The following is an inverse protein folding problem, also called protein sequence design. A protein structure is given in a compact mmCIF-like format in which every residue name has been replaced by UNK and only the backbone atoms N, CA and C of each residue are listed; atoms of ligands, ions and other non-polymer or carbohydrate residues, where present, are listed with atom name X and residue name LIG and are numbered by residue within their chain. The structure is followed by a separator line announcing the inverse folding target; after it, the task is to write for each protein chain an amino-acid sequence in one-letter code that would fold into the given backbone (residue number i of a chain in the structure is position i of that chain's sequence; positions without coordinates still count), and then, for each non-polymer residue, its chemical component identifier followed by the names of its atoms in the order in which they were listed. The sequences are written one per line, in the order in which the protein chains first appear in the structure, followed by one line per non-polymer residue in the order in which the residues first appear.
data_IF_644278156741
#
_entry.id   IF_644278156741
#
_cell.length_a   1.000
_cell.length_b   1.000
_cell.length_c   1.000
_cell.angle_alpha   90.00
_cell.angle_beta   90.00
_cell.angle_gamma   90.00
#
_symmetry.space_group_name_H-M   'P 1'
#
loop_
_entity.id
_entity.type
_entity.pdbx_description
1 polymer ?
#
# COMPACT_ATOMS: atom_id res chain seq x y z
N UNK A 1 4.49 -1.72 7.28
CA UNK A 1 3.72 -2.70 7.58
C UNK A 1 3.81 -3.36 6.72
N UNK A 2 4.33 -4.49 6.55
CA UNK A 2 4.62 -5.53 5.84
C UNK A 2 3.08 -6.14 5.62
N UNK A 3 2.26 -6.43 4.26
CA UNK A 3 1.20 -7.49 4.28
C UNK A 3 1.54 -8.86 4.06
N UNK A 4 1.08 -9.48 5.06
CA UNK A 4 0.61 -11.10 5.65
C UNK A 4 -0.61 -11.49 5.50
N UNK A 5 -0.52 -12.69 5.23
CA UNK A 5 -0.05 -13.99 4.33
C UNK A 5 0.06 -13.79 2.76
N UNK A 6 1.12 -14.13 2.72
CA UNK A 6 1.18 -13.67 1.09
C UNK A 6 0.35 -14.69 0.16
N UNK A 7 -0.20 -14.34 -1.13
CA UNK A 7 -0.88 -14.88 -1.70
C UNK A 7 -0.15 -15.23 -3.37
N UNK A 8 -0.09 -16.49 -3.49
CA UNK A 8 0.56 -16.98 -4.10
C UNK A 8 0.20 -17.95 -5.15
N UNK A 9 0.69 -18.29 -6.34
CA UNK A 9 -0.08 -18.97 -7.58
C UNK A 9 1.27 -19.90 -7.93
N UNK A 10 1.15 -20.97 -8.27
CA UNK A 10 2.06 -21.37 -9.34
C UNK A 10 2.31 -21.19 -10.24
N UNK A 11 3.66 -21.82 -11.24
CA UNK A 11 3.96 -20.87 -12.33
C UNK A 11 3.56 -21.70 -13.53
N UNK A 12 2.66 -22.94 -13.16
CA UNK A 12 2.18 -23.60 -13.81
C UNK A 12 0.35 -22.92 -14.44
N UNK A 13 0.10 -21.79 -13.04
CA UNK A 13 -0.98 -21.42 -13.14
C UNK A 13 -1.79 -20.87 -14.24
N UNK A 14 -2.83 -21.22 -14.60
CA UNK A 14 -3.15 -20.48 -15.77
C UNK A 14 -3.48 -18.82 -15.61
N UNK A 15 -3.64 -17.94 -16.40
CA UNK A 15 -3.52 -16.24 -16.18
C UNK A 15 -4.82 -16.19 -15.59
N UNK A 16 -5.95 -16.57 -16.82
CA UNK A 16 -7.51 -16.81 -15.61
C UNK A 16 -7.44 -16.73 -14.61
N UNK A 17 -7.09 -18.07 -13.91
CA UNK A 17 -7.22 -18.43 -12.09
C UNK A 17 -6.08 -17.14 -11.47
N UNK A 18 -5.16 -16.54 -12.22
CA UNK A 18 -3.95 -15.45 -11.49
C UNK A 18 -5.07 -14.45 -11.51
N UNK A 19 -5.62 -14.14 -12.43
CA UNK A 19 -6.83 -12.81 -12.54
C UNK A 19 -8.31 -12.78 -11.39
N UNK A 20 -8.84 -14.56 -11.14
CA UNK A 20 -9.96 -15.16 -10.03
C UNK A 20 -8.90 -14.37 -8.99
N UNK A 21 -7.85 -15.10 -8.73
CA UNK A 21 -7.57 -15.13 -7.30
C UNK A 21 -6.97 -13.34 -6.74
N UNK A 22 -6.71 -12.50 -8.03
CA UNK A 22 -6.53 -11.07 -7.67
C UNK A 22 -7.81 -10.45 -7.41
N UNK A 23 -8.54 -10.99 -8.13
CA UNK A 23 -10.01 -10.23 -7.79
C UNK A 23 -11.10 -10.99 -6.23
N UNK A 24 -10.57 -12.34 -5.72
CA UNK A 24 -11.45 -12.73 -5.17
C UNK A 24 -10.43 -12.16 -3.65
N UNK A 25 -9.37 -12.07 -3.89
CA UNK A 25 -8.78 -11.46 -2.39
C UNK A 25 -8.40 -10.14 -2.43
N UNK A 26 -8.65 -9.15 -3.46
CA UNK A 26 -8.76 -7.91 -3.35
C UNK A 26 -7.78 -7.25 -3.28
N UNK A 27 -6.58 -7.86 -4.13
CA UNK A 27 -4.90 -7.71 -4.56
C UNK A 27 -4.78 -7.48 -6.23
N UNK A 28 -3.64 -6.26 -5.88
CA UNK A 28 -3.29 -6.08 -7.40
C UNK A 28 -2.13 -6.85 -8.21
N UNK A 29 -1.61 -8.34 -7.51
CA UNK A 29 -0.66 -8.59 -7.31
C UNK A 29 -0.55 -9.51 -6.77
N UNK A 30 0.73 -11.07 -7.48
CA UNK A 30 0.42 -12.22 -6.61
C UNK A 30 2.01 -12.77 -6.52
N UNK A 31 2.61 -13.44 -5.89
CA UNK A 31 4.15 -13.85 -5.74
C UNK A 31 3.48 -15.47 -6.76
N UNK A 32 4.60 -15.58 -7.89
CA UNK A 32 4.48 -16.76 -8.68
C UNK A 32 5.55 -17.86 -7.57
N UNK A 33 5.33 -18.88 -7.60
CA UNK A 33 5.91 -19.89 -6.85
C UNK A 33 6.49 -21.27 -7.74
N UNK A 34 7.57 -21.42 -8.26
CA UNK A 34 8.17 -23.22 -8.28
C UNK A 34 8.46 -23.93 -7.01
N UNK A 35 7.89 -24.95 -7.21
CA UNK A 35 8.60 -25.87 -6.02
C UNK A 35 8.44 -24.90 -4.94
N UNK A 36 7.38 -24.16 -4.50
CA UNK A 36 7.56 -23.54 -3.13
C UNK A 36 8.26 -22.42 -3.17
N UNK A 37 8.88 -22.28 -3.73
CA UNK A 37 9.93 -21.02 -3.64
C UNK A 37 9.45 -20.20 -4.78
N UNK A 38 9.77 -18.61 -4.40
CA UNK A 38 8.97 -17.22 -4.88
C UNK A 38 10.10 -17.09 -6.51
N UNK A 39 9.62 -17.24 -7.43
CA UNK A 39 10.28 -17.59 -8.71
C UNK A 39 10.26 -15.62 -9.68
N UNK A 40 8.95 -15.34 -9.08
CA UNK A 40 8.43 -14.34 -9.80
C UNK A 40 6.87 -13.67 -9.17
N UNK A 41 6.71 -12.41 -10.26
CA UNK A 41 5.49 -11.62 -9.71
C UNK A 41 4.84 -11.23 -11.11
N UNK A 42 3.43 -11.67 -10.48
CA UNK A 42 2.53 -11.41 -11.76
C UNK A 42 0.92 -9.78 -11.09
N UNK A 43 1.07 -8.97 -12.06
CA UNK A 43 0.39 -7.99 -11.28
C UNK A 43 -0.59 -7.69 -12.34
N UNK A 44 -1.56 -6.87 -12.30
CA UNK A 44 -3.01 -6.85 -13.09
C UNK A 44 -2.22 -5.54 -14.47
N UNK A 45 -1.10 -5.23 -14.09
CA UNK A 45 -0.31 -4.79 -15.54
C UNK A 45 0.13 -5.45 -16.63
N UNK A 46 0.63 -6.30 -15.81
CA UNK A 46 1.17 -7.89 -16.77
C UNK A 46 -0.26 -8.43 -17.68
N UNK A 47 -1.38 -8.89 -16.94
CA UNK A 47 -2.66 -8.72 -17.12
C UNK A 47 -2.96 -8.24 -18.47
N UNK A 48 -2.95 -6.72 -18.12
CA UNK A 48 -3.55 -5.64 -19.13
C UNK A 48 -2.14 -6.11 -20.34
N UNK A 49 -0.73 -5.95 -20.44
CA UNK A 49 0.05 -5.53 -20.87
C UNK A 49 0.48 -6.64 -21.69
N UNK A 50 0.30 -7.66 -21.22
CA UNK A 50 0.99 -9.23 -21.60
C UNK A 50 -0.26 -10.17 -21.99
N UNK A 51 -1.56 -10.10 -22.12
CA UNK A 51 -3.43 -10.52 -22.60
C UNK A 51 -3.59 -9.69 -22.97
N UNK A 52 -4.34 -8.73 -22.43
CA UNK A 52 -5.69 -8.29 -23.36
C UNK A 52 -4.53 -7.33 -24.30
N UNK A 53 -4.03 -7.00 -24.31
CA UNK A 53 -3.18 -6.24 -25.29
C UNK A 53 -2.59 -6.48 -26.44
N UNK A 54 -2.47 -8.01 -25.97
CA UNK A 54 -1.69 -9.14 -27.09
C UNK A 54 -2.47 -9.68 -27.47
N UNK A 55 -3.83 -9.86 -27.46
CA UNK A 55 -5.09 -10.47 -28.09
C UNK A 55 -5.10 -12.28 -27.92
N UNK A 56 -4.47 -12.38 -26.57
CA UNK A 56 -4.15 -14.27 -26.26
C UNK A 56 -5.22 -14.28 -25.54
N UNK A 57 -5.29 -15.95 -25.71
CA UNK A 57 -6.08 -16.64 -25.11
C UNK A 57 -5.45 -16.84 -23.19
N UNK A 58 -6.33 -16.39 -22.38
CA UNK A 58 -5.94 -16.16 -21.18
C UNK A 58 -5.63 -17.61 -20.43
N UNK A 59 -6.65 -18.58 -21.20
CA UNK A 59 -6.47 -20.19 -20.23
C UNK A 59 -5.24 -20.58 -20.89
N UNK A 60 -4.60 -20.51 -22.48
CA UNK A 60 -3.49 -20.79 -22.67
C UNK A 60 -2.58 -20.57 -22.57
N UNK A 61 -2.20 -19.59 -21.12
CA UNK A 61 -1.15 -18.93 -20.83
C UNK A 61 -0.94 -19.28 -19.12
N UNK A 62 0.50 -19.67 -19.04
CA UNK A 62 0.88 -19.72 -17.63
C UNK A 62 1.52 -18.13 -16.95
N UNK A 63 0.96 -18.24 -15.83
CA UNK A 63 1.77 -17.50 -14.70
C UNK A 63 3.04 -16.79 -14.70
N UNK A 64 4.00 -18.02 -15.18
CA UNK A 64 5.12 -18.08 -15.59
C UNK A 64 5.68 -17.46 -17.02
N UNK A 65 4.97 -17.61 -18.20
CA UNK A 65 4.80 -16.86 -19.63
C UNK A 65 5.12 -15.43 -19.29
N UNK A 66 4.45 -15.07 -17.85
CA UNK A 66 3.81 -13.49 -17.79
C UNK A 66 4.54 -12.46 -16.75
N UNK A 67 4.89 -13.69 -15.90
CA UNK A 67 5.66 -12.84 -14.87
C UNK A 67 6.47 -11.96 -14.62
N UNK A 68 7.11 -10.97 -13.94
CA UNK A 68 8.15 -10.57 -13.56
C UNK A 68 9.38 -10.98 -13.23
N UNK A 69 10.38 -10.92 -13.34
CA UNK A 69 11.64 -11.20 -13.13
C UNK A 69 12.58 -10.57 -13.37
N UNK A 70 14.01 -10.75 -12.23
CA UNK A 70 13.78 -11.55 -11.22
C UNK A 70 13.08 -10.51 -9.98
N UNK A 71 13.07 -10.81 -9.04
CA UNK A 71 12.28 -10.59 -7.55
C UNK A 71 13.16 -9.31 -7.00
N UNK A 72 12.00 -8.18 -6.80
CA UNK A 72 12.94 -6.92 -6.10
C UNK A 72 12.29 -7.28 -4.68
N UNK A 73 14.13 -7.34 -4.11
CA UNK A 73 13.40 -7.86 -2.38
C UNK A 73 14.42 -6.50 -1.78
N UNK A 74 14.09 -6.24 -0.63
CA UNK A 74 14.55 -5.52 0.57
C UNK A 74 14.24 -6.31 2.14
N UNK A 75 15.19 -6.03 2.71
CA UNK A 75 15.53 -6.60 3.81
C UNK A 75 14.64 -5.91 5.05
N UNK A 76 13.98 -6.52 6.15
CA UNK A 76 12.71 -6.04 6.80
C UNK A 76 13.60 -5.13 7.37
N UNK A 77 15.11 -5.00 7.90
CA UNK A 77 15.80 -4.47 8.66
C UNK A 77 16.34 -2.72 8.32
N UNK A 78 15.75 -3.26 6.54
CA UNK A 78 16.26 -1.79 6.36
C UNK A 78 15.41 -0.66 6.70
N UNK A 79 16.03 1.03 6.93
CA UNK A 79 14.90 1.94 6.92
C UNK A 79 13.96 2.02 5.52
N UNK A 80 12.79 2.32 5.66
CA UNK A 80 11.55 3.07 5.27
C UNK A 80 12.25 3.41 3.49
N UNK A 81 13.16 4.70 3.86
CA UNK A 81 13.68 5.22 2.76
C UNK A 81 15.08 4.24 1.99
N UNK A 82 15.28 3.51 2.26
CA UNK A 82 15.90 2.81 1.32
C UNK A 82 14.77 2.00 0.59
N UNK A 83 13.75 1.18 1.31
CA UNK A 83 12.97 0.55 0.29
C UNK A 83 11.98 1.68 -0.37
N UNK A 84 11.69 2.96 -0.34
CA UNK A 84 11.06 4.54 -1.23
C UNK A 84 12.73 4.27 -2.56
N UNK A 85 13.93 4.59 -1.67
CA UNK A 85 14.51 4.67 -3.01
C UNK A 85 14.92 3.28 -3.59
N UNK A 86 14.45 2.67 -3.36
CA UNK A 86 14.56 1.28 -4.57
C UNK A 86 13.75 0.95 -5.49
N UNK A 87 11.99 1.47 -4.53
CA UNK A 87 11.11 1.29 -5.96
C UNK A 87 11.32 2.38 -6.70
N UNK A 88 11.93 3.92 -6.27
CA UNK A 88 11.78 4.50 -7.40
C UNK A 88 13.31 4.42 -8.84
N UNK A 89 14.47 3.90 -8.63
CA UNK A 89 15.49 3.47 -9.19
C UNK A 89 15.09 2.19 -9.68
N UNK A 90 14.52 1.37 -9.19
CA UNK A 90 14.06 0.24 -10.12
C UNK A 90 12.66 0.31 -10.75
N UNK A 91 11.71 1.53 -10.81
CA UNK A 91 10.60 1.76 -11.33
C UNK A 91 9.48 0.75 -11.30
N UNK A 92 9.72 0.08 -9.76
CA UNK A 92 8.16 -1.03 -9.13
C UNK A 92 7.52 0.24 -8.28
N UNK A 93 6.51 -0.39 -7.85
CA UNK A 93 5.24 -0.24 -6.81
C UNK A 93 5.26 -1.13 -5.91
N UNK A 94 6.19 -2.31 -5.82
CA UNK A 94 6.10 -2.86 -4.90
C UNK A 94 7.72 -3.82 -4.58
N UNK A 95 7.95 -4.13 -3.50
CA UNK A 95 9.17 -4.80 -2.78
C UNK A 95 8.45 -6.15 -2.14
N UNK A 96 9.11 -6.95 -2.58
CA UNK A 96 8.98 -8.41 -1.22
C UNK A 96 9.78 -7.85 -0.25
N UNK A 97 9.60 -7.81 0.78
CA UNK A 97 10.35 -8.16 2.24
C UNK A 97 10.80 -9.68 2.32
N UNK A 98 12.19 -9.64 2.59
CA UNK A 98 13.02 -10.33 3.51
C UNK A 98 13.12 -10.40 4.62
N UNK A 99 13.25 -11.64 5.69
CA UNK A 99 14.27 -11.94 6.42
C UNK A 99 15.18 -13.08 6.88
N UNK A 100 16.56 -13.21 7.01
CA UNK A 100 17.11 -13.62 6.97
C UNK A 100 16.92 -14.59 5.45
N UNK A 101 17.25 -13.63 4.42
CA UNK A 101 16.98 -14.10 3.10
C UNK A 101 15.65 -15.05 3.00
N UNK A 102 14.80 -15.01 3.54
CA UNK A 102 13.12 -15.65 3.03
C UNK A 102 12.40 -14.59 2.88
N UNK A 103 11.63 -14.92 2.26
CA UNK A 103 10.39 -13.88 2.22
C UNK A 103 9.54 -13.91 3.42
N UNK A 104 9.37 -12.94 3.53
CA UNK A 104 8.10 -12.60 4.59
C UNK A 104 6.67 -11.89 4.18
N UNK A 105 6.73 -11.23 3.39
CA UNK A 105 5.89 -10.23 3.27
C UNK A 105 5.90 -9.45 1.82
N UNK A 106 4.98 -8.40 1.62
CA UNK A 106 5.05 -7.49 0.29
C UNK A 106 4.80 -6.30 0.85
N UNK A 107 5.49 -5.22 0.34
CA UNK A 107 5.54 -3.76 0.92
C UNK A 107 5.52 -2.97 -0.86
N UNK A 108 4.59 -2.03 -0.37
CA UNK A 108 3.82 -1.42 -1.47
C UNK A 108 3.89 0.31 -1.41
N UNK A 109 3.87 1.01 -2.63
CA UNK A 109 3.75 2.23 -2.69
C UNK A 109 2.67 3.02 -1.39
N UNK A 110 1.55 2.34 -1.93
CA UNK A 110 0.23 2.75 -0.91
C UNK A 110 0.57 1.92 0.29
N UNK A 111 1.31 1.52 0.66
CA UNK A 111 1.68 1.55 2.35
C UNK A 111 2.95 2.37 2.40
N UNK A 112 3.82 3.06 1.99
CA UNK A 112 4.30 3.78 1.88
C UNK A 112 3.00 5.49 1.84
N UNK A 113 2.38 5.59 1.16
CA UNK A 113 1.50 6.17 1.39
C UNK A 113 0.70 6.62 2.81
N UNK A 114 0.23 5.25 3.52
CA UNK A 114 -0.40 4.99 4.34
C UNK A 114 0.51 5.39 5.63
N UNK A 115 1.91 5.41 5.77
CA UNK A 115 2.91 5.73 6.89
C UNK A 115 2.95 7.27 6.52
N UNK A 116 3.43 7.68 5.42
CA UNK A 116 3.86 9.14 5.40
C UNK A 116 2.10 9.93 5.35
N UNK A 117 1.62 10.17 6.45
CA UNK A 117 0.41 10.74 6.40
C UNK A 117 0.18 12.16 5.75
N UNK A 118 -0.01 12.37 4.71
CA UNK A 118 0.26 13.90 3.58
C UNK A 118 -1.18 14.34 3.82
N UNK A 119 -1.28 15.58 3.98
CA UNK A 119 -2.50 16.50 4.05
C UNK A 119 -3.53 16.44 2.56
N UNK A 120 -4.56 15.78 2.51
CA UNK A 120 -5.14 16.12 1.28
C UNK A 120 -5.91 16.75 0.64
N UNK A 121 -5.09 18.46 0.91
CA UNK A 121 -5.27 19.58 0.19
C UNK A 121 -3.59 19.85 0.29
N UNK A 122 -2.89 20.26 0.84
CA UNK A 122 -1.82 20.93 0.51
C UNK A 122 -0.60 19.77 -0.02
N UNK A 123 -0.54 18.26 0.50
CA UNK A 123 0.02 17.33 0.35
C UNK A 123 1.29 17.75 1.25
N UNK A 124 1.32 18.35 1.77
CA UNK A 124 2.62 18.60 3.49
C UNK A 124 2.37 17.31 3.94
N UNK A 125 3.56 16.75 4.79
CA UNK A 125 3.77 15.51 5.19
C UNK A 125 2.69 16.21 6.52
N UNK A 126 2.22 15.19 7.17
CA UNK A 126 1.18 15.25 8.33
C UNK A 126 2.46 14.65 9.63
N UNK A 127 2.92 15.69 10.59
CA UNK A 127 3.83 15.16 11.63
C UNK A 127 3.31 14.13 12.44
N UNK A 128 3.30 13.01 13.14
CA UNK A 128 2.43 11.94 13.72
C UNK A 128 2.16 13.08 15.11
N UNK A 129 1.64 13.06 15.89
CA UNK A 129 2.01 13.28 17.35
C UNK A 129 2.11 12.31 17.81
N UNK A 130 3.30 12.31 18.67
CA UNK A 130 3.75 11.68 19.69
C UNK A 130 3.12 12.14 20.65
N UNK A 131 2.21 11.32 21.54
CA UNK A 131 1.16 11.71 21.97
C UNK A 131 0.95 11.88 23.86
N UNK A 132 2.78 13.04 24.09
CA UNK A 132 2.91 13.13 25.31
C UNK A 132 2.90 14.92 25.63
N UNK A 133 2.28 15.69 24.63
CA UNK A 133 2.11 17.10 24.84
C UNK A 133 1.31 17.54 23.51
N UNK A 134 0.44 18.71 24.07
CA UNK A 134 -0.67 18.84 23.43
C UNK A 134 0.21 20.02 22.07
N UNK A 135 1.13 20.11 22.60
CA UNK A 135 1.48 21.62 22.40
C UNK A 135 2.58 21.56 21.02
N UNK A 136 2.99 20.47 20.69
CA UNK A 136 3.77 20.11 19.79
C UNK A 136 3.65 19.56 19.03
N UNK A 137 2.36 18.82 18.36
CA UNK A 137 1.49 18.28 17.65
C UNK A 137 0.72 19.07 16.24
N UNK A 138 0.58 18.93 15.10
CA UNK A 138 -0.09 19.76 13.83
C UNK A 138 -1.60 19.00 14.22
N UNK A 139 -2.41 19.74 14.31
CA UNK A 139 -4.19 19.94 14.80
C UNK A 139 -4.15 19.12 13.48
N UNK A 140 -5.24 17.97 13.28
CA UNK A 140 -5.51 17.67 12.09
C UNK A 140 -7.00 16.88 12.40
N UNK A 141 -7.67 17.08 11.07
CA UNK A 141 -8.84 16.24 10.57
C UNK A 141 -8.94 15.08 9.81
N UNK A 142 -9.61 14.27 10.08
CA UNK A 142 -9.70 13.10 9.31
C UNK A 142 -11.28 13.24 8.97
N UNK A 143 -11.29 12.69 7.91
CA UNK A 143 -12.64 12.23 6.96
C UNK A 143 -13.14 10.74 7.07
N UNK A 144 -14.24 10.84 7.28
CA UNK A 144 -14.51 9.36 6.79
C UNK A 144 -14.51 8.27 5.83
N UNK A 145 -13.66 8.95 4.75
CA UNK A 145 -13.01 8.13 4.05
C UNK A 145 -11.76 7.63 4.47
N UNK A 146 -10.82 8.04 5.43
CA UNK A 146 -9.65 8.22 5.75
C UNK A 146 -8.97 9.02 5.82
N UNK A 147 -8.84 10.14 4.78
CA UNK A 147 -8.42 11.55 4.11
C UNK A 147 -7.96 12.38 5.56
N UNK A 148 -6.68 12.77 5.53
CA UNK A 148 -6.38 13.43 6.91
C UNK A 148 -5.69 14.77 5.98
N UNK A 149 -5.93 15.92 6.87
CA UNK A 149 -5.98 17.23 5.96
C UNK A 149 -5.33 18.15 7.73
N UNK A 150 -4.85 18.75 7.90
CA UNK A 150 -4.00 19.99 8.67
C UNK A 150 -5.17 20.56 8.63
N UNK A 151 -5.57 21.34 10.32
CA UNK A 151 -6.97 21.83 10.53
C UNK A 151 -7.50 23.06 9.96
N UNK A 152 -6.13 24.07 9.43
CA UNK A 152 -6.58 24.97 8.36
C UNK A 152 -6.97 24.83 6.91
N UNK A 153 -6.01 23.77 6.62
CA UNK A 153 -6.78 23.16 5.26
C UNK A 153 -7.89 22.35 5.00
N UNK A 154 -8.29 22.35 6.15
CA UNK A 154 -9.63 21.37 6.00
C UNK A 154 -10.39 22.61 6.29
N UNK A 155 -10.44 23.33 7.15
CA UNK A 155 -11.26 25.07 6.86
C UNK A 155 -11.13 25.66 5.60
N UNK A 156 -10.31 25.62 4.87
CA UNK A 156 -9.94 26.25 3.93
C UNK A 156 -11.03 25.70 3.00
N UNK A 157 -10.65 24.31 2.57
CA UNK A 157 -11.86 23.90 1.86
C UNK A 157 -12.84 23.09 1.82
N UNK A 158 -13.77 22.99 3.16
CA UNK A 158 -14.63 22.74 3.85
C UNK A 158 -15.31 21.77 3.24
N UNK A 159 -14.74 20.96 2.45
CA UNK A 159 -15.41 19.44 1.97
C UNK A 159 -14.07 18.56 1.63
N UNK A 160 -14.15 17.04 1.47
CA UNK A 160 -13.39 16.52 1.36
C UNK A 160 -13.29 16.58 -0.29
N UNK A 161 -11.88 16.40 -0.92
CA UNK A 161 -11.38 16.48 -2.20
C UNK A 161 -11.10 14.89 -2.76
N UNK A 162 -11.69 13.56 -1.71
CA UNK A 162 -11.75 12.68 -2.11
C UNK A 162 -13.26 12.30 -2.43
N UNK A 163 -14.26 12.48 -1.34
CA UNK A 163 -15.77 11.81 -1.41
C UNK A 163 -16.13 12.59 -1.13
N UNK A 164 -16.17 13.62 -1.45
CA UNK A 164 -17.11 15.38 -1.14
C UNK A 164 -17.68 15.12 -0.54
N UNK A 165 -17.57 14.53 1.21
CA UNK A 165 -18.36 15.28 2.35
C UNK A 165 -17.97 16.69 2.85
N UNK A 166 -19.00 17.09 3.50
CA UNK A 166 -18.30 18.52 4.24
C UNK A 166 -17.45 18.10 5.84
N UNK A 167 -15.80 18.42 5.48
CA UNK A 167 -15.73 18.04 6.28
C UNK A 167 -15.92 19.00 8.10
N UNK A 168 -16.61 18.61 9.11
CA UNK A 168 -16.56 18.93 10.38
C UNK A 168 -15.60 19.32 11.09
N UNK A 169 -14.99 20.47 11.06
CA UNK A 169 -13.75 20.26 12.07
C UNK A 169 -13.86 21.03 13.39
N UNK A 170 -14.88 19.49 14.22
CA UNK A 170 -14.90 19.63 15.65
C UNK A 170 -13.82 19.25 16.02
N UNK A 171 -12.82 20.54 16.84
CA UNK A 171 -11.74 20.32 17.76
C UNK A 171 -12.50 19.00 19.08
N UNK A 172 -12.44 18.03 19.17
CA UNK A 172 -13.11 17.52 20.17
C UNK A 172 -11.26 17.38 21.43
N UNK A 173 -11.14 18.30 22.33
CA UNK A 173 -10.43 18.54 23.22
C UNK A 173 -10.84 18.14 24.36
N UNK A 174 -9.91 16.48 24.51
CA UNK A 174 -10.01 15.54 25.81
C UNK A 174 -10.31 16.36 26.89
N UNK A 175 -11.52 16.49 27.35
CA UNK A 175 -12.43 17.60 28.62
C UNK A 175 -11.04 17.37 29.73
N UNK A 176 -10.69 18.14 30.66
CA UNK A 176 -9.65 17.67 31.81
C UNK A 176 -10.86 16.76 32.50
N UNK A 177 -11.62 16.20 32.87
CA UNK A 177 -12.56 15.46 33.80
C UNK A 177 -12.22 13.48 33.04
N UNK A 178 -11.81 13.36 31.83
CA UNK A 178 -11.90 12.16 31.30
C UNK A 178 -10.21 11.78 31.89
N UNK A 179 -9.24 12.47 32.58
CA UNK A 179 -7.97 11.69 33.13
C UNK A 179 -7.95 11.69 34.45
N UNK A 180 -9.27 11.99 34.88
CA UNK A 180 -9.07 11.48 36.45
C UNK A 180 -10.13 10.20 36.86
N UNK A 181 -9.31 9.20 36.57
CA UNK A 181 -9.95 7.99 37.41
C UNK A 181 -9.10 6.83 36.50
N UNK A 182 -7.65 6.10 37.21
CA UNK A 182 -7.48 5.05 37.04
C UNK A 182 -5.74 5.20 37.98
#
# INVERSE_FOLDING_TARGET
MVRTPLITVNVSDNVRYVAKVMVEKNISGVLVVDSGKPVGIVTERDLVAKILASDKAPENIKAGDIMSTPLITVDIDKPLSEAVDLMNRKKVRRLLVTEQGKVVGIFTQRDVLALERVCGYCIKPIKPRLVSRPEEGEITVTCSCGVIYHLDCAKTVGYCLNCAQKIVAEIIYPRPEDTASG
#
